data_IF_657420427681
#
_entry.id   IF_657420427681
#
_cell.length_a   1.000
_cell.length_b   1.000
_cell.length_c   1.000
_cell.angle_alpha   90.00
_cell.angle_beta   90.00
_cell.angle_gamma   90.00
#
_symmetry.space_group_name_H-M   'P 1'
#
loop_
_entity.id
_entity.type
_entity.pdbx_description
1 polymer ?
#
# COMPACT_ATOMS: atom_id res chain seq x y z
N UNK A 1 36.84 25.29 17.82
CA UNK A 1 36.36 24.48 17.88
C UNK A 1 34.61 25.17 17.75
N UNK A 2 33.83 24.80 16.84
CA UNK A 2 32.64 25.12 17.43
C UNK A 2 31.84 24.00 17.60
N UNK A 3 31.17 23.24 19.13
CA UNK A 3 30.19 22.36 18.89
C UNK A 3 29.22 22.84 18.54
N UNK A 4 29.02 21.60 17.21
CA UNK A 4 27.58 21.33 16.92
C UNK A 4 26.20 20.57 17.76
N UNK A 5 25.77 21.11 19.06
CA UNK A 5 25.42 20.83 19.78
C UNK A 5 23.68 20.85 19.40
N UNK A 6 23.23 20.55 18.38
CA UNK A 6 21.47 20.31 17.85
C UNK A 6 22.12 19.31 16.17
N UNK A 7 22.32 17.81 16.63
CA UNK A 7 21.80 17.33 15.60
C UNK A 7 20.24 16.75 15.92
N UNK A 8 19.74 16.86 15.59
CA UNK A 8 18.26 16.70 15.56
C UNK A 8 18.09 15.32 14.84
N UNK A 9 17.82 14.70 15.40
CA UNK A 9 17.95 13.17 14.22
C UNK A 9 17.31 13.52 12.99
N UNK A 10 17.06 13.39 11.86
CA UNK A 10 16.93 14.75 10.76
C UNK A 10 16.18 13.08 9.87
N UNK A 11 15.49 12.12 10.91
CA UNK A 11 15.00 10.95 10.07
C UNK A 11 13.73 11.24 9.64
N UNK A 12 13.27 10.41 8.29
CA UNK A 12 12.26 11.13 7.69
C UNK A 12 11.22 9.82 8.66
N UNK A 13 10.22 10.47 8.23
CA UNK A 13 9.10 9.67 9.29
C UNK A 13 8.20 9.40 8.16
N UNK A 14 7.70 7.72 8.02
CA UNK A 14 6.83 7.21 6.93
C UNK A 14 5.10 7.16 7.93
N UNK A 15 4.54 7.70 6.58
CA UNK A 15 3.04 7.86 7.58
C UNK A 15 2.06 7.16 6.46
N UNK A 16 1.21 6.10 7.02
CA UNK A 16 0.12 5.75 6.30
C UNK A 16 -1.14 6.23 6.48
N UNK A 17 -2.58 6.48 6.35
CA UNK A 17 -3.29 6.67 6.56
C UNK A 17 -4.37 5.85 5.64
N UNK A 18 -4.55 5.03 6.48
CA UNK A 18 -6.32 4.59 5.70
C UNK A 18 -7.77 4.77 6.44
N UNK A 19 -8.38 4.23 5.58
CA UNK A 19 -9.87 5.16 5.90
C UNK A 19 -10.04 4.60 7.30
N UNK A 20 -9.52 3.80 8.24
CA UNK A 20 -9.75 3.44 9.84
C UNK A 20 -8.77 3.38 10.43
N UNK A 21 -7.42 3.80 10.31
CA UNK A 21 -6.59 4.60 11.11
C UNK A 21 -5.39 5.32 10.24
N UNK A 22 -4.47 5.61 11.33
CA UNK A 22 -3.17 6.43 10.87
C UNK A 22 -1.93 5.72 11.63
N UNK A 23 -1.11 5.19 11.15
CA UNK A 23 0.09 4.95 11.01
C UNK A 23 1.44 5.49 10.92
N UNK A 24 2.32 5.30 11.76
CA UNK A 24 3.72 5.83 11.59
C UNK A 24 4.99 4.79 12.01
N UNK A 25 6.05 5.12 11.26
CA UNK A 25 7.20 4.44 11.40
C UNK A 25 8.27 5.53 11.10
N UNK A 26 9.31 5.36 12.14
CA UNK A 26 10.82 5.91 12.04
C UNK A 26 11.28 4.93 12.32
N UNK A 27 12.43 4.71 10.84
CA UNK A 27 13.68 4.10 11.00
C UNK A 27 14.57 4.54 11.58
N UNK A 28 15.60 4.00 12.33
CA UNK A 28 17.04 4.18 12.84
C UNK A 28 18.03 3.65 11.52
N UNK A 29 17.47 2.50 10.92
CA UNK A 29 18.62 2.05 9.73
C UNK A 29 17.59 1.99 8.54
N UNK A 30 17.67 1.53 7.53
CA UNK A 30 16.88 1.51 6.16
C UNK A 30 16.98 -0.21 5.99
N UNK A 31 17.86 -0.34 5.29
CA UNK A 31 18.63 -1.59 5.31
C UNK A 31 20.29 -2.06 5.90
N UNK A 32 19.50 -3.44 6.51
CA UNK A 32 18.73 -3.60 6.84
C UNK A 32 17.49 -2.54 7.82
N UNK A 33 16.37 -3.16 7.45
CA UNK A 33 15.11 -2.27 8.62
C UNK A 33 15.54 -2.14 10.08
N UNK A 34 15.95 -1.42 10.79
CA UNK A 34 15.75 -1.49 12.09
C UNK A 34 14.65 0.21 12.74
N UNK A 35 13.65 -0.68 13.06
CA UNK A 35 12.60 0.69 13.89
C UNK A 35 12.52 1.15 14.90
N UNK A 36 12.84 2.17 14.91
CA UNK A 36 13.31 3.38 15.98
C UNK A 36 12.12 3.76 17.17
N UNK A 37 10.96 4.21 16.18
CA UNK A 37 9.58 4.33 16.36
C UNK A 37 8.64 3.69 16.11
N UNK A 38 7.47 3.84 16.35
CA UNK A 38 6.22 3.39 15.72
C UNK A 38 4.83 4.38 16.49
N UNK A 39 3.99 4.17 16.05
CA UNK A 39 2.47 4.50 16.81
C UNK A 39 1.53 4.49 15.81
N UNK A 40 0.14 3.86 15.93
CA UNK A 40 -0.93 3.87 15.47
C UNK A 40 -2.19 4.88 16.27
N UNK A 41 -3.27 4.94 14.97
CA UNK A 41 -4.54 5.76 16.13
C UNK A 41 -5.62 5.44 15.22
N UNK A 42 -6.65 5.00 15.36
CA UNK A 42 -7.69 4.52 14.88
C UNK A 42 -8.60 5.49 14.37
N UNK A 43 -8.99 5.80 13.56
CA UNK A 43 -10.08 6.65 13.19
C UNK A 43 -11.92 6.20 13.25
N UNK A 44 -12.52 7.26 13.54
CA UNK A 44 -13.68 7.30 13.60
C UNK A 44 -14.09 6.76 12.22
N UNK A 45 -15.23 5.63 12.24
CA UNK A 45 -15.75 5.76 10.60
C UNK A 45 -16.53 6.88 9.70
N UNK A 46 -16.54 6.75 8.33
CA UNK A 46 -16.35 8.02 7.67
C UNK A 46 -15.60 8.96 7.53
N UNK A 47 -14.54 9.29 8.49
CA UNK A 47 -13.50 10.45 7.96
C UNK A 47 -13.17 10.10 6.61
N UNK A 48 -12.13 9.10 6.59
CA UNK A 48 -11.63 8.81 4.99
C UNK A 48 -12.42 7.47 4.88
N UNK A 49 -13.54 7.73 3.59
CA UNK A 49 -14.03 7.22 2.53
C UNK A 49 -13.12 6.62 1.30
N UNK A 50 -13.18 5.08 1.03
CA UNK A 50 -12.75 4.63 -0.36
C UNK A 50 -11.00 5.35 -0.55
N UNK A 51 -10.17 5.77 0.82
CA UNK A 51 -9.26 6.73 0.30
C UNK A 51 -9.38 8.38 0.00
N UNK A 52 -10.50 8.70 -0.22
CA UNK A 52 -10.87 10.17 -0.09
C UNK A 52 -11.56 10.68 1.39
N UNK A 53 -10.82 11.89 1.75
CA UNK A 53 -11.26 12.65 2.75
C UNK A 53 -12.36 13.53 2.61
N UNK A 54 -13.43 12.72 3.59
CA UNK A 54 -14.83 13.17 3.60
C UNK A 54 -14.57 14.33 4.88
N UNK A 55 -13.86 13.85 5.84
CA UNK A 55 -13.87 15.26 6.96
C UNK A 55 -12.55 15.66 7.38
N UNK A 56 -11.92 16.61 6.42
CA UNK A 56 -10.70 17.21 6.44
C UNK A 56 -10.11 17.80 7.67
N UNK A 57 -11.34 18.38 8.07
CA UNK A 57 -11.05 19.46 9.56
C UNK A 57 -10.97 18.14 10.84
N UNK A 58 -11.84 17.84 10.56
CA UNK A 58 -11.55 16.41 11.88
C UNK A 58 -10.32 15.61 11.63
N UNK A 59 -10.34 15.15 10.38
CA UNK A 59 -9.16 14.43 10.15
C UNK A 59 -7.52 15.24 10.44
N UNK A 60 -7.37 17.03 10.10
CA UNK A 60 -6.48 17.56 10.46
C UNK A 60 -6.63 17.62 12.11
N UNK A 61 -7.53 17.37 12.55
CA UNK A 61 -7.23 17.59 13.81
C UNK A 61 -6.63 16.17 14.89
N UNK A 62 -7.65 15.28 14.39
CA UNK A 62 -6.87 13.97 14.71
C UNK A 62 -4.95 13.76 14.55
N UNK A 63 -5.09 14.17 13.40
CA UNK A 63 -3.28 14.33 12.80
C UNK A 63 -2.80 14.88 13.68
N UNK A 64 -3.13 16.18 14.03
CA UNK A 64 -2.68 17.27 14.92
C UNK A 64 -2.06 16.58 16.42
N UNK A 65 -3.04 15.59 16.71
CA UNK A 65 -2.98 15.27 18.09
C UNK A 65 -2.00 14.25 18.27
N UNK A 66 -2.06 13.16 17.34
CA UNK A 66 -1.27 12.33 17.18
C UNK A 66 0.41 12.67 17.09
N UNK A 67 0.42 13.85 16.47
CA UNK A 67 1.89 14.59 15.52
C UNK A 67 2.46 14.73 16.95
N UNK A 68 1.86 16.09 18.18
CA UNK A 68 2.38 15.94 19.58
C UNK A 68 2.38 15.09 20.17
N UNK A 69 2.06 13.75 19.93
CA UNK A 69 1.63 12.75 20.82
C UNK A 69 2.68 11.96 20.46
N UNK A 70 2.94 11.69 19.17
CA UNK A 70 4.49 11.06 18.79
C UNK A 70 5.64 11.54 18.69
N UNK A 71 5.57 13.05 18.55
CA UNK A 71 6.76 13.49 19.13
C UNK A 71 7.32 14.10 17.35
N UNK A 72 6.72 14.13 16.15
CA UNK A 72 7.12 14.26 14.86
C UNK A 72 6.72 15.29 14.11
N UNK A 73 6.38 16.13 14.57
CA UNK A 73 6.67 17.69 14.73
C UNK A 73 7.50 18.17 14.14
N UNK A 74 6.89 19.32 12.54
CA UNK A 74 8.02 19.81 12.02
C UNK A 74 8.94 18.41 10.87
N UNK A 75 8.42 17.78 10.99
CA UNK A 75 9.27 16.19 10.12
C UNK A 75 8.90 16.22 9.04
N UNK A 76 10.29 15.81 7.95
CA UNK A 76 10.12 15.16 6.58
C UNK A 76 9.08 13.71 7.06
N UNK A 77 8.24 13.47 6.07
CA UNK A 77 7.58 12.50 5.93
C UNK A 77 6.97 12.40 4.37
N UNK A 78 7.56 10.54 4.02
CA UNK A 78 7.01 10.22 3.36
C UNK A 78 5.48 9.63 3.57
N UNK A 79 4.45 9.89 2.17
CA UNK A 79 3.13 9.17 2.84
C UNK A 79 2.87 8.53 1.81
N UNK A 80 1.53 7.35 1.86
CA UNK A 80 1.08 6.45 0.95
C UNK A 80 0.22 6.73 -0.11
N UNK A 81 0.14 6.88 -1.35
CA UNK A 81 -1.04 7.37 -2.22
C UNK A 81 -2.19 5.82 -1.79
N UNK A 82 -3.74 6.54 -1.49
CA UNK A 82 -4.42 5.63 -1.33
C UNK A 82 -4.90 4.36 -2.59
N UNK A 83 -4.70 3.78 -1.94
CA UNK A 83 -4.68 2.41 -3.10
C UNK A 83 -5.84 2.67 -3.78
N UNK A 84 -7.02 2.78 -3.50
CA UNK A 84 -8.27 3.16 -4.18
C UNK A 84 -7.86 3.88 -5.64
N UNK A 85 -7.26 4.83 -5.26
CA UNK A 85 -6.87 6.18 -5.90
C UNK A 85 -5.75 5.41 -7.09
N UNK A 86 -5.02 4.02 -6.98
CA UNK A 86 -4.03 4.17 -7.71
C UNK A 86 -4.45 3.19 -8.89
N UNK A 87 -3.65 3.50 -9.83
CA UNK A 87 -3.53 2.15 -10.80
C UNK A 87 -2.04 2.03 -11.51
N UNK A 88 -1.91 0.78 -11.72
CA UNK A 88 -0.42 0.48 -11.90
C UNK A 88 -0.87 -0.65 -13.42
N UNK A 89 -0.34 0.05 -14.80
CA UNK A 89 -0.29 -0.62 -15.77
C UNK A 89 1.00 -0.73 -16.62
N UNK A 90 0.95 -1.67 -17.56
CA UNK A 90 1.71 -1.80 -18.67
C UNK A 90 1.37 -1.11 -19.68
N UNK A 91 1.85 -0.12 -20.32
CA UNK A 91 1.70 0.72 -21.83
C UNK A 91 2.70 0.25 -22.69
N UNK A 92 2.46 0.30 -23.88
CA UNK A 92 3.12 -0.08 -24.74
C UNK A 92 2.99 1.08 -25.62
N UNK A 93 4.19 1.39 -25.86
CA UNK A 93 4.68 3.21 -26.81
C UNK A 93 5.20 3.05 -27.87
N UNK A 94 5.43 3.90 -29.40
CA UNK A 94 6.03 3.41 -30.04
C UNK A 94 7.95 4.08 -30.01
N UNK A 95 8.81 3.04 -30.15
CA UNK A 95 9.70 3.09 -30.27
C UNK A 95 10.77 4.57 -30.31
N UNK A 96 10.13 5.05 -31.32
CA UNK A 96 10.90 6.50 -31.99
C UNK A 96 10.27 7.57 -30.77
N UNK A 97 9.55 7.77 -29.65
CA UNK A 97 9.34 8.34 -29.02
C UNK A 97 10.44 8.67 -27.39
N UNK A 98 11.24 9.64 -27.85
CA UNK A 98 12.42 9.44 -27.03
C UNK A 98 12.80 9.43 -25.28
N UNK A 99 13.38 8.76 -24.10
CA UNK A 99 13.26 8.94 -23.58
C UNK A 99 12.73 10.13 -22.12
N UNK A 100 13.02 11.01 -22.59
CA UNK A 100 12.56 12.31 -22.04
C UNK A 100 11.17 12.93 -22.60
N UNK A 101 10.99 12.59 -23.89
CA UNK A 101 9.53 13.07 -24.37
C UNK A 101 8.33 11.91 -23.81
N UNK A 102 8.54 10.90 -23.01
CA UNK A 102 7.88 9.95 -22.55
C UNK A 102 6.52 10.73 -21.74
N UNK A 103 7.29 11.48 -20.86
CA UNK A 103 5.92 12.19 -20.08
C UNK A 103 4.87 13.18 -20.57
N UNK A 104 5.76 14.14 -21.58
CA UNK A 104 4.63 14.85 -22.52
C UNK A 104 4.04 13.90 -23.49
N UNK A 105 4.06 12.59 -24.09
CA UNK A 105 3.86 11.59 -25.07
C UNK A 105 2.26 11.19 -24.11
N UNK A 106 2.64 10.66 -23.17
CA UNK A 106 1.47 10.13 -21.95
C UNK A 106 0.33 10.91 -22.06
N UNK A 107 0.72 12.33 -21.48
CA UNK A 107 -0.32 13.43 -21.33
C UNK A 107 -1.36 13.35 -22.73
N UNK A 108 -0.73 13.38 -24.16
CA UNK A 108 -1.70 13.58 -25.02
C UNK A 108 -2.20 12.73 -25.47
N UNK A 109 -2.06 10.81 -24.57
CA UNK A 109 -2.40 9.90 -25.02
C UNK A 109 -3.79 9.85 -23.53
N UNK A 110 -3.39 10.02 -22.62
CA UNK A 110 -4.64 9.95 -21.62
C UNK A 110 -5.83 10.55 -22.15
N UNK A 111 -6.66 10.06 -21.99
CA UNK A 111 -8.31 9.90 -22.49
C UNK A 111 -8.48 9.15 -23.66
N UNK A 112 -7.47 9.25 -24.57
CA UNK A 112 -7.35 8.96 -26.15
C UNK A 112 -7.06 7.14 -25.87
N UNK A 113 -5.85 6.68 -25.62
CA UNK A 113 -5.65 5.60 -26.56
C UNK A 113 -5.32 4.98 -24.19
N UNK A 114 -4.97 5.85 -23.54
CA UNK A 114 -4.47 5.53 -22.46
C UNK A 114 -6.14 5.73 -21.59
N UNK A 115 -6.86 4.78 -21.28
CA UNK A 115 -7.75 5.31 -20.23
C UNK A 115 -7.56 4.73 -19.16
N UNK A 116 -7.47 5.71 -17.76
CA UNK A 116 -7.39 5.83 -16.31
C UNK A 116 -8.96 6.19 -15.71
N UNK A 117 -9.18 5.93 -14.51
CA UNK A 117 -10.18 5.92 -14.10
C UNK A 117 -10.81 7.47 -13.42
N UNK A 118 -9.86 7.87 -13.83
CA UNK A 118 -9.91 9.71 -12.88
C UNK A 118 -9.41 10.58 -14.53
N UNK A 119 -9.83 12.06 -14.48
CA UNK A 119 -9.54 13.05 -15.73
C UNK A 119 -8.05 13.35 -15.48
N UNK A 120 -7.54 14.11 -14.01
CA UNK A 120 -6.51 14.43 -13.65
C UNK A 120 -5.58 13.64 -12.98
N UNK A 121 -4.44 12.50 -13.90
CA UNK A 121 -3.35 12.10 -13.31
C UNK A 121 -1.92 12.57 -12.92
N UNK A 122 -2.02 12.58 -11.50
CA UNK A 122 -0.58 12.59 -11.53
C UNK A 122 0.53 10.60 -11.69
N UNK A 123 1.17 11.11 -12.26
CA UNK A 123 1.94 9.70 -12.79
C UNK A 123 3.62 9.59 -13.03
N UNK A 124 4.28 8.63 -12.44
CA UNK A 124 5.30 8.08 -13.01
C UNK A 124 5.43 6.87 -14.06
N UNK A 125 6.99 6.87 -14.64
CA UNK A 125 6.91 5.74 -15.31
C UNK A 125 8.62 5.13 -15.14
N UNK A 126 8.43 3.54 -15.78
CA UNK A 126 9.40 2.87 -15.62
C UNK A 126 9.66 1.99 -16.97
N UNK A 127 10.72 2.28 -17.44
CA UNK A 127 11.27 1.75 -19.01
C UNK A 127 10.89 0.19 -18.50
N UNK A 128 10.19 -0.53 -18.94
CA UNK A 128 10.80 -2.08 -19.36
C UNK A 128 11.52 -2.54 -20.22
N UNK A 129 11.18 -2.77 -21.24
CA UNK A 129 12.09 -2.92 -22.28
C UNK A 129 11.97 -2.12 -23.56
N UNK A 130 12.91 -2.23 -24.66
CA UNK A 130 12.95 -1.57 -25.92
C UNK A 130 12.64 -2.54 -26.94
N UNK A 131 11.78 -2.90 -27.48
CA UNK A 131 11.91 -4.18 -28.90
C UNK A 131 12.13 -3.40 -29.75
N UNK A 132 11.81 -4.18 -31.05
CA UNK A 132 12.60 -3.76 -32.50
C UNK A 132 11.12 -2.38 -32.92
N UNK A 133 9.85 -2.16 -32.52
CA UNK A 133 8.54 -1.55 -32.57
C UNK A 133 8.17 -0.71 -31.49
N UNK A 134 8.40 -1.02 -30.77
CA UNK A 134 7.88 -0.53 -29.25
C UNK A 134 8.76 -0.39 -28.02
N UNK A 135 8.66 0.53 -26.99
CA UNK A 135 8.76 0.23 -25.98
C UNK A 135 7.76 -0.11 -24.97
N UNK A 136 8.16 -0.21 -23.91
CA UNK A 136 7.45 -1.14 -22.83
C UNK A 136 7.24 -0.55 -21.80
N UNK A 137 6.92 0.26 -21.20
CA UNK A 137 6.71 1.04 -19.68
C UNK A 137 5.53 0.63 -19.00
N UNK A 138 6.01 0.70 -17.77
CA UNK A 138 5.49 0.46 -16.23
C UNK A 138 4.82 2.28 -15.95
N UNK A 139 3.55 2.19 -15.88
CA UNK A 139 2.63 3.67 -15.72
C UNK A 139 1.88 3.28 -14.36
N UNK A 140 2.51 4.30 -13.04
CA UNK A 140 2.09 4.36 -11.85
C UNK A 140 1.30 5.63 -12.17
N UNK A 141 -0.36 5.05 -11.79
CA UNK A 141 -0.72 6.86 -11.85
C UNK A 141 -1.90 7.16 -10.63
N UNK A 142 -1.94 8.14 -10.08
CA UNK A 142 -2.64 8.79 -9.22
C UNK A 142 -3.64 9.58 -9.20
N UNK A 143 -4.80 9.87 -8.71
CA UNK A 143 -5.50 10.93 -8.70
C UNK A 143 -5.05 12.09 -8.04
N UNK A 144 -4.14 13.24 -8.98
CA UNK A 144 -4.21 14.37 -8.85
C UNK A 144 -4.56 15.21 -7.29
N UNK A 145 -5.30 15.65 -7.31
CA UNK A 145 -6.66 15.90 -6.87
C UNK A 145 -6.54 15.46 -4.95
N UNK A 146 -6.94 14.23 -5.22
CA UNK A 146 -6.88 13.38 -4.40
C UNK A 146 -4.85 13.29 -3.21
N UNK A 147 -3.67 13.01 -4.40
CA UNK A 147 -2.74 13.40 -4.42
C UNK A 147 -2.31 14.43 -3.07
N UNK A 148 -2.81 15.58 -3.81
CA UNK A 148 -2.36 17.24 -3.40
C UNK A 148 -3.14 17.67 -2.22
N UNK A 149 -4.49 16.67 -1.59
CA UNK A 149 -5.29 16.92 -0.72
C UNK A 149 -4.60 16.60 0.51
N UNK A 150 -4.07 15.18 -0.04
CA UNK A 150 -3.24 14.41 1.38
C UNK A 150 -1.80 15.05 1.83
N UNK A 151 -1.12 15.76 0.41
CA UNK A 151 0.26 16.96 1.30
C UNK A 151 -0.55 17.70 1.65
N UNK A 152 -1.51 18.30 1.42
CA UNK A 152 -1.91 19.92 2.13
C UNK A 152 -2.75 19.54 3.34
N UNK A 153 -3.16 18.41 3.41
CA UNK A 153 -3.39 17.85 5.09
C UNK A 153 -2.11 17.89 5.88
N UNK A 154 -0.71 17.22 5.18
CA UNK A 154 0.10 16.89 5.81
C UNK A 154 0.92 17.92 6.10
N UNK A 155 0.37 19.44 5.42
CA UNK A 155 1.05 20.45 5.51
C UNK A 155 0.56 21.48 6.67
N UNK A 156 -0.63 21.33 6.57
CA UNK A 156 -1.50 21.99 7.47
C UNK A 156 -1.21 21.51 9.17
N UNK A 157 -0.61 19.91 9.06
CA UNK A 157 -0.78 19.52 9.95
C UNK A 157 0.92 19.99 11.15
N UNK A 158 1.15 20.56 9.90
CA UNK A 158 3.04 20.98 10.30
C UNK A 158 4.13 19.70 9.93
N UNK A 159 3.52 19.08 9.07
CA UNK A 159 4.33 18.08 8.75
C UNK A 159 5.21 18.25 7.12
N UNK A 160 6.35 18.05 6.86
CA UNK A 160 6.91 18.01 5.33
C UNK A 160 6.85 17.23 4.50
N UNK A 161 6.05 17.38 3.45
CA UNK A 161 5.59 15.69 2.75
C UNK A 161 7.13 16.05 1.68
N UNK A 162 7.69 14.87 1.54
CA UNK A 162 9.02 15.04 0.57
C UNK A 162 8.83 13.41 -0.49
N UNK A 163 7.31 12.99 -0.34
CA UNK A 163 7.36 11.56 -1.20
C UNK A 163 6.72 11.27 -1.04
N UNK A 164 5.74 10.90 -1.91
CA UNK A 164 4.65 9.86 -1.90
C UNK A 164 4.99 8.65 -2.55
N UNK A 165 4.50 7.90 -2.24
CA UNK A 165 4.81 6.22 -2.28
C UNK A 165 3.88 5.66 -2.66
N UNK A 166 3.61 4.18 -2.92
CA UNK A 166 2.44 3.11 -3.09
C UNK A 166 2.68 1.62 -2.09
N UNK A 167 1.55 1.39 -1.47
CA UNK A 167 1.65 0.37 -0.74
C UNK A 167 2.20 -0.80 -1.65
N UNK A 168 2.16 -1.63 -2.73
CA UNK A 168 2.37 -2.74 -3.83
C UNK A 168 3.68 -2.91 -3.31
N UNK A 169 4.34 -1.75 -3.73
CA UNK A 169 6.64 -1.24 -3.52
C UNK A 169 6.75 -1.35 -2.46
N UNK A 170 6.00 -0.53 -0.99
CA UNK A 170 6.44 -0.46 0.11
C UNK A 170 6.30 -1.89 0.45
N UNK A 171 5.41 -2.63 0.09
CA UNK A 171 4.94 -4.13 1.11
C UNK A 171 6.03 -4.75 0.10
N UNK A 172 6.44 -4.87 -1.21
CA UNK A 172 7.56 -5.66 -1.72
C UNK A 172 8.80 -5.87 -1.39
N UNK A 173 9.36 -4.33 -0.62
CA UNK A 173 10.52 -3.90 -0.62
C UNK A 173 10.73 -4.85 0.91
N UNK A 174 9.77 -4.85 1.78
CA UNK A 174 10.02 -5.57 2.75
C UNK A 174 9.71 -7.37 2.77
N UNK A 175 9.12 -7.86 1.84
CA UNK A 175 9.37 -8.83 1.38
C UNK A 175 10.91 -9.53 0.41
N UNK A 176 11.18 -8.49 -0.30
CA UNK A 176 12.51 -8.51 -0.52
C UNK A 176 13.75 -8.46 0.48
N UNK A 177 13.75 -7.92 1.71
CA UNK A 177 14.15 -8.05 2.42
C UNK A 177 14.23 -9.41 3.56
N UNK A 178 13.33 -9.78 3.54
CA UNK A 178 12.73 -11.24 4.18
C UNK A 178 13.80 -11.74 3.90
N UNK A 179 13.90 -12.32 2.55
CA UNK A 179 15.31 -13.07 2.22
C UNK A 179 14.26 -14.28 1.41
N UNK A 180 13.22 -13.79 1.31
CA UNK A 180 12.19 -15.14 0.95
C UNK A 180 11.98 -14.88 -0.55
N UNK A 181 12.74 -14.13 -1.14
CA UNK A 181 12.68 -13.57 -2.57
C UNK A 181 13.69 -14.78 -3.39
N UNK A 182 12.67 -14.67 -4.73
CA UNK A 182 13.34 -15.90 -5.67
C UNK A 182 12.87 -15.11 -6.98
N UNK A 183 13.56 -14.37 -8.02
CA UNK A 183 13.87 -13.54 -9.32
C UNK A 183 12.84 -14.39 -10.30
N UNK A 184 12.84 -15.61 -10.24
CA UNK A 184 11.92 -16.39 -10.85
C UNK A 184 10.96 -16.58 -10.89
N UNK A 185 10.20 -16.01 -9.40
CA UNK A 185 8.95 -16.23 -8.99
C UNK A 185 8.04 -15.45 -10.22
N UNK A 186 7.00 -15.72 -10.17
CA UNK A 186 5.74 -15.02 -10.84
C UNK A 186 4.72 -14.62 -9.64
N UNK A 187 5.16 -13.29 -8.63
CA UNK A 187 4.48 -13.20 -7.31
C UNK A 187 3.00 -12.95 -7.32
N UNK A 188 2.34 -12.91 -6.49
CA UNK A 188 0.88 -12.39 -6.29
C UNK A 188 1.04 -12.07 -4.90
N UNK A 189 1.46 -10.63 -4.45
CA UNK A 189 1.42 -10.26 -3.41
C UNK A 189 0.11 -9.75 -3.39
N UNK A 190 -0.44 -9.97 -2.13
CA UNK A 190 -2.34 -9.49 -1.82
C UNK A 190 -1.93 -9.10 0.15
N UNK A 191 -2.68 -7.89 0.14
CA UNK A 191 -2.83 -7.09 1.10
C UNK A 191 -4.14 -7.05 1.65
N UNK A 192 -4.55 -7.78 2.57
CA UNK A 192 -6.03 -7.99 3.30
C UNK A 192 -6.32 -6.46 4.03
N UNK A 193 -6.47 -5.66 4.19
CA UNK A 193 -7.17 -4.75 5.13
C UNK A 193 -8.40 -4.84 5.47
N UNK A 194 -9.20 -3.73 6.65
CA UNK A 194 -10.41 -4.46 6.87
C UNK A 194 -11.50 -4.22 5.82
N UNK A 195 -11.16 -3.37 4.90
CA UNK A 195 -11.87 -2.94 4.02
C UNK A 195 -11.84 -2.94 2.59
N UNK A 196 -10.63 -3.83 2.67
CA UNK A 196 -10.13 -3.82 1.15
C UNK A 196 -8.79 -4.80 0.98
N UNK A 197 -8.75 -5.13 -0.23
CA UNK A 197 -7.71 -6.20 -0.46
C UNK A 197 -6.86 -5.98 -1.91
N UNK A 198 -5.59 -5.57 -1.83
CA UNK A 198 -4.93 -5.02 -3.04
C UNK A 198 -4.45 -6.09 -3.52
N UNK A 199 -4.65 -7.04 -4.71
CA UNK A 199 -3.78 -7.82 -5.21
C UNK A 199 -2.96 -7.45 -6.36
N UNK A 200 -1.37 -7.69 -6.27
CA UNK A 200 -0.53 -6.76 -6.94
C UNK A 200 0.09 -8.49 -7.65
N UNK A 201 0.70 -8.33 -8.77
CA UNK A 201 1.21 -8.83 -9.56
C UNK A 201 3.03 -8.22 -9.81
N UNK A 202 3.52 -9.06 -9.47
CA UNK A 202 5.29 -8.91 -9.63
C UNK A 202 5.77 -10.09 -10.26
N UNK A 203 7.05 -9.43 -11.57
CA UNK A 203 7.24 -10.43 -12.61
C UNK A 203 8.57 -9.61 -12.06
N UNK A 204 10.24 -10.27 -12.27
CA UNK A 204 11.25 -9.47 -12.14
C UNK A 204 11.70 -8.07 -11.10
N UNK A 205 11.10 -8.80 -9.99
CA UNK A 205 10.57 -7.14 -9.04
C UNK A 205 9.94 -6.11 -9.60
N UNK A 206 9.19 -5.81 -10.57
CA UNK A 206 8.15 -5.22 -10.88
C UNK A 206 7.28 -5.40 -10.64
N UNK A 207 5.97 -4.56 -10.49
CA UNK A 207 4.41 -4.66 -10.28
C UNK A 207 4.04 -4.20 -11.50
N UNK A 208 3.75 -5.42 -11.98
CA UNK A 208 2.92 -5.18 -13.64
C UNK A 208 2.05 -5.06 -13.10
N UNK A 209 1.03 -5.25 -12.48
CA UNK A 209 -0.67 -4.82 -12.29
C UNK A 209 -0.99 -5.03 -10.46
N UNK A 210 -1.81 -4.41 -10.69
CA UNK A 210 -3.02 -4.14 -9.72
C UNK A 210 -4.14 -4.60 -9.40
N UNK A 211 -4.98 -4.59 -8.61
CA UNK A 211 -5.78 -4.51 -8.31
C UNK A 211 -6.57 -4.11 -7.14
N UNK A 212 -7.39 -3.58 -6.81
CA UNK A 212 -8.13 -2.94 -5.44
C UNK A 212 -9.79 -3.84 -5.42
N UNK A 213 -9.43 -4.56 -4.31
CA UNK A 213 -10.81 -5.56 -4.23
C UNK A 213 -11.69 -4.63 -3.44
N UNK A 214 -13.03 -4.49 -3.00
CA UNK A 214 -13.47 -3.86 -1.82
C UNK A 214 -14.35 -5.06 -1.10
N UNK A 215 -14.29 -5.11 0.22
CA UNK A 215 -14.56 -6.41 0.75
C UNK A 215 -16.15 -5.61 0.81
N UNK A 216 -17.23 -6.96 0.42
CA UNK A 216 -18.60 -6.93 0.73
C UNK A 216 -18.61 -6.48 2.42
N UNK A 217 -19.19 -5.75 3.23
CA UNK A 217 -19.87 -5.69 4.72
C UNK A 217 -19.69 -4.12 4.92
N UNK A 218 -20.61 -4.32 6.19
CA UNK A 218 -20.98 -2.96 6.46
C UNK A 218 -19.71 -2.36 7.89
N UNK A 219 -18.89 -1.00 7.63
CA UNK A 219 -18.35 -0.35 8.49
C UNK A 219 -18.70 -0.66 9.68
N UNK A 220 -19.92 -0.15 9.60
CA UNK A 220 -20.71 -0.21 11.02
C UNK A 220 -20.55 -1.83 12.08
N UNK A 221 -20.20 -2.42 11.75
CA UNK A 221 -20.21 -3.94 12.34
C UNK A 221 -18.66 -3.47 12.95
N UNK A 222 -17.69 -3.33 12.55
CA UNK A 222 -16.84 -3.32 13.46
C UNK A 222 -16.22 -1.97 14.75
N UNK A 223 -16.02 -2.60 15.63
CA UNK A 223 -15.83 -1.81 16.88
C UNK A 223 -14.26 -2.33 17.44
N UNK A 224 -13.87 -0.53 17.56
CA UNK A 224 -12.45 -0.35 17.95
C UNK A 224 -12.73 -1.09 19.89
N UNK A 225 -11.81 -2.27 20.02
CA UNK A 225 -12.00 -2.67 21.39
C UNK A 225 -10.72 -2.13 21.70
N UNK A 226 -10.51 -1.03 22.98
CA UNK A 226 -9.24 -0.86 23.24
C UNK A 226 -8.32 -1.88 23.92
N UNK A 227 -7.05 -2.01 23.98
CA UNK A 227 -6.50 -3.30 24.99
C UNK A 227 -5.54 -2.73 26.00
N UNK A 228 -5.03 -1.10 25.21
CA UNK A 228 -4.27 -0.38 26.46
C UNK A 228 -4.89 1.37 25.91
N UNK A 229 -4.04 2.53 26.41
CA UNK A 229 -4.65 3.83 26.18
C UNK A 229 -3.73 4.02 24.49
N UNK A 230 -2.60 3.64 24.12
CA UNK A 230 -2.32 3.59 22.95
C UNK A 230 -2.18 2.32 21.85
N UNK A 231 -2.82 1.18 22.05
CA UNK A 231 -3.07 0.31 20.88
C UNK A 231 -5.17 -0.16 20.95
N UNK A 232 -5.21 -0.26 20.19
CA UNK A 232 -6.63 -1.39 19.97
C UNK A 232 -6.47 -2.35 18.93
N UNK A 233 -7.54 -2.65 18.87
CA UNK A 233 -7.72 -4.03 17.87
C UNK A 233 -9.63 -3.55 17.33
N UNK A 234 -9.54 -3.86 16.03
CA UNK A 234 -10.99 -4.14 15.43
C UNK A 234 -11.68 -5.11 15.61
N UNK A 235 -13.26 -4.86 16.14
CA UNK A 235 -13.75 -6.46 16.32
C UNK A 235 -14.38 -6.18 15.67
N UNK A 236 -14.98 -7.62 14.87
CA UNK A 236 -16.00 -7.72 14.62
C UNK A 236 -17.39 -8.04 15.04
N UNK A 237 -18.15 -7.59 15.51
CA UNK A 237 -19.79 -7.46 16.55
C UNK A 237 -20.90 -8.25 15.26
N UNK A 238 -20.77 -8.89 14.40
CA UNK A 238 -21.57 -10.08 13.79
C UNK A 238 -21.05 -11.17 14.10
N UNK A 239 -21.71 -12.47 13.33
CA UNK A 239 -20.63 -13.49 13.44
C UNK A 239 -20.15 -14.04 12.49
N UNK A 240 -19.01 -14.38 12.79
CA UNK A 240 -17.81 -14.62 12.21
C UNK A 240 -18.03 -15.64 10.99
N UNK A 241 -18.79 -16.33 11.14
CA UNK A 241 -19.01 -17.65 9.74
C UNK A 241 -19.44 -16.82 9.14
N UNK A 242 -20.59 -16.15 9.20
CA UNK A 242 -21.13 -15.15 8.03
C UNK A 242 -20.52 -14.10 7.36
N UNK A 243 -19.37 -13.66 8.30
CA UNK A 243 -18.52 -12.56 7.63
C UNK A 243 -17.37 -13.26 6.86
N UNK A 244 -16.75 -14.67 7.14
CA UNK A 244 -15.50 -15.11 6.56
C UNK A 244 -16.56 -16.09 5.07
N UNK A 245 -17.75 -16.17 4.93
CA UNK A 245 -18.50 -16.40 3.80
C UNK A 245 -18.82 -15.27 2.50
N UNK A 246 -18.65 -13.84 3.68
CA UNK A 246 -18.65 -12.74 2.63
C UNK A 246 -17.69 -12.74 1.95
N UNK A 247 -16.08 -13.02 2.30
CA UNK A 247 -14.86 -13.27 1.60
C UNK A 247 -14.89 -14.28 0.43
N UNK A 248 -15.92 -15.19 -0.05
CA UNK A 248 -15.89 -15.66 -1.19
C UNK A 248 -16.02 -15.30 -2.30
N UNK A 249 -16.65 -13.73 -2.45
CA UNK A 249 -16.92 -12.63 -3.53
C UNK A 249 -15.30 -12.27 -3.69
N UNK A 250 -14.72 -11.84 -2.62
CA UNK A 250 -13.38 -11.74 -2.24
C UNK A 250 -12.22 -12.67 -3.33
N UNK A 251 -12.31 -13.86 -2.64
CA UNK A 251 -11.57 -14.84 -3.72
C UNK A 251 -12.00 -15.05 -4.89
N UNK A 252 -13.00 -15.02 -5.20
CA UNK A 252 -13.60 -14.88 -6.72
C UNK A 252 -12.96 -13.77 -7.68
N UNK A 253 -12.77 -12.72 -7.11
CA UNK A 253 -11.86 -11.41 -7.34
C UNK A 253 -10.41 -12.00 -7.74
N UNK A 254 -9.78 -12.80 -6.66
CA UNK A 254 -8.41 -12.77 -6.34
C UNK A 254 -7.96 -13.85 -7.83
N UNK A 255 -8.96 -14.95 -8.12
CA UNK A 255 -9.40 -15.42 -9.05
C UNK A 255 -9.21 -15.44 -10.54
N UNK A 256 -10.27 -14.24 -10.69
CA UNK A 256 -10.12 -13.46 -11.78
C UNK A 256 -9.02 -12.56 -11.88
N UNK A 257 -8.22 -12.47 -11.06
CA UNK A 257 -6.84 -11.57 -11.54
C UNK A 257 -5.51 -12.58 -11.49
N UNK A 258 -5.94 -13.68 -11.03
CA UNK A 258 -4.60 -15.22 -11.56
C UNK A 258 -5.19 -15.34 -12.75
N UNK A 259 -6.34 -15.34 -13.41
CA UNK A 259 -6.69 -15.65 -14.25
C UNK A 259 -6.32 -15.28 -15.61
N UNK A 260 -6.32 -13.88 -15.07
CA UNK A 260 -5.89 -12.49 -16.14
C UNK A 260 -4.82 -12.35 -16.59
N UNK A 261 -3.91 -12.68 -15.50
CA UNK A 261 -2.42 -12.91 -15.52
C UNK A 261 -2.04 -13.93 -16.05
N UNK A 262 -2.62 -14.85 -16.10
CA UNK A 262 -2.21 -15.97 -16.95
C UNK A 262 -2.86 -16.34 -18.76
N UNK A 263 -3.94 -15.70 -18.70
CA UNK A 263 -4.24 -15.58 -20.09
C UNK A 263 -4.21 -13.98 -20.57
N UNK A 264 -4.52 -13.28 -19.83
CA UNK A 264 -4.20 -11.81 -20.99
C UNK A 264 -2.83 -11.18 -20.78
N UNK A 265 -1.97 -10.86 -19.61
CA UNK A 265 -0.99 -10.77 -19.57
C UNK A 265 0.52 -11.11 -19.49
N UNK A 266 0.04 -12.63 -19.53
CA UNK A 266 1.49 -13.57 -20.46
C UNK A 266 1.46 -14.17 -21.05
N UNK A 267 0.25 -14.04 -21.86
CA UNK A 267 -0.43 -14.97 -23.46
C UNK A 267 -0.13 -16.29 -22.91
N UNK A 268 -0.78 -16.96 -21.60
CA UNK A 268 -0.51 -18.44 -21.91
C UNK A 268 0.99 -18.64 -21.20
N UNK A 269 2.12 -18.19 -21.38
CA UNK A 269 2.93 -18.55 -21.18
C UNK A 269 3.28 -18.73 -19.68
N UNK A 270 2.98 -17.98 -19.06
CA UNK A 270 3.01 -18.03 -17.32
C UNK A 270 1.72 -18.18 -16.33
N UNK A 271 2.12 -17.92 -15.55
CA UNK A 271 1.00 -18.59 -14.54
C UNK A 271 2.30 -17.79 -13.35
N UNK A 272 0.93 -17.32 -12.43
CA UNK A 272 1.77 -16.86 -10.84
C UNK A 272 2.29 -18.76 -9.80
N UNK A 273 3.17 -18.47 -9.32
CA UNK A 273 3.96 -19.35 -9.35
C UNK A 273 3.85 -19.59 -7.11
N UNK A 274 4.10 -17.96 -6.86
CA UNK A 274 3.68 -17.81 -5.44
C UNK A 274 2.69 -16.73 -4.90
N UNK A 275 2.27 -16.97 -3.74
CA UNK A 275 1.33 -16.09 -3.36
C UNK A 275 1.59 -15.20 -1.84
N UNK A 276 2.06 -13.99 -1.50
CA UNK A 276 2.19 -13.56 0.04
C UNK A 276 1.22 -12.79 0.01
N UNK A 277 0.63 -12.98 1.33
CA UNK A 277 -0.79 -12.67 2.16
C UNK A 277 -0.36 -12.08 3.25
N UNK A 278 -0.26 -10.52 3.21
CA UNK A 278 -0.31 -9.98 4.50
C UNK A 278 -1.07 -8.26 4.65
N UNK A 279 -1.55 -7.82 5.64
CA UNK A 279 -2.33 -6.65 5.53
C UNK A 279 -2.46 -6.69 7.32
N UNK A 280 -3.48 -5.96 7.74
CA UNK A 280 -4.13 -5.77 9.30
C UNK A 280 -5.28 -6.15 9.43
N UNK A 281 -6.29 -7.34 8.59
CA UNK A 281 -7.28 -7.96 8.75
C UNK A 281 -7.53 -8.70 10.03
N UNK A 282 -8.68 -8.20 11.15
CA UNK A 282 -8.54 -8.86 12.00
C UNK A 282 -8.31 -10.80 11.92
N UNK A 283 -8.98 -10.72 10.80
CA UNK A 283 -9.02 -12.47 10.59
C UNK A 283 -8.55 -12.78 9.52
N UNK A 284 -6.87 -11.92 9.59
CA UNK A 284 -5.86 -12.65 8.69
C UNK A 284 -5.17 -14.03 8.51
N UNK A 285 -5.51 -14.98 10.05
CA UNK A 285 -5.03 -16.04 10.03
C UNK A 285 -6.28 -17.33 9.41
N UNK A 286 -7.35 -16.53 9.54
CA UNK A 286 -8.22 -17.56 9.05
C UNK A 286 -8.06 -17.30 7.41
N UNK A 287 -8.18 -16.27 7.00
CA UNK A 287 -7.72 -15.73 5.72
C UNK A 287 -6.54 -16.37 5.23
N UNK A 288 -5.37 -16.33 6.18
CA UNK A 288 -4.54 -17.54 5.01
C UNK A 288 -4.90 -18.60 5.17
N UNK A 289 -5.19 -19.57 6.30
CA UNK A 289 -5.57 -20.90 6.00
C UNK A 289 -6.68 -20.91 5.11
N UNK A 290 -7.86 -20.33 4.57
CA UNK A 290 -8.65 -20.64 3.77
C UNK A 290 -7.57 -20.74 2.47
N UNK A 291 -6.92 -19.67 1.92
CA UNK A 291 -5.90 -19.51 1.00
C UNK A 291 -4.64 -20.39 0.48
N UNK A 292 -4.56 -21.18 1.57
CA UNK A 292 -3.49 -22.42 1.65
C UNK A 292 -4.53 -23.86 1.71
N UNK A 293 -5.52 -23.82 1.73
CA UNK A 293 -6.41 -25.02 1.45
C UNK A 293 -6.90 -24.60 -0.32
N UNK A 294 -7.09 -23.16 -0.82
CA UNK A 294 -7.99 -23.06 -2.40
C UNK A 294 -7.08 -22.73 -3.21
N UNK A 295 -5.52 -22.52 -2.93
CA UNK A 295 -4.53 -22.53 -4.04
C UNK A 295 -3.52 -23.34 -4.22
N UNK A 296 -2.80 -24.09 -4.95
CA UNK A 296 -2.15 -25.16 -5.23
C UNK A 296 -0.64 -24.45 -4.82
N UNK A 297 -0.13 -22.80 -5.72
CA UNK A 297 0.73 -22.16 -5.42
C UNK A 297 1.18 -22.22 -3.77
N UNK A 298 2.24 -22.10 -3.35
CA UNK A 298 3.16 -21.82 -2.34
C UNK A 298 2.23 -20.30 -1.53
N UNK A 299 1.24 -20.44 -0.80
CA UNK A 299 0.99 -19.44 -0.15
C UNK A 299 1.64 -19.32 1.07
N UNK A 300 2.77 -17.88 1.32
CA UNK A 300 3.14 -17.41 2.81
C UNK A 300 3.26 -16.24 3.13
N UNK A 301 3.43 -15.69 4.05
CA UNK A 301 3.48 -14.93 4.62
C UNK A 301 4.45 -14.04 4.70
N UNK A 302 4.44 -12.65 5.41
CA UNK A 302 6.52 -12.12 5.30
C UNK A 302 6.28 -12.36 7.16
N UNK A 303 7.23 -13.02 7.02
CA UNK A 303 7.69 -13.42 8.50
C UNK A 303 7.57 -12.11 10.19
N UNK A 304 7.03 -12.64 10.52
CA UNK A 304 6.82 -12.20 12.05
C UNK A 304 8.08 -12.25 12.75
N UNK A 305 9.00 -11.00 13.20
CA UNK A 305 9.91 -10.88 14.01
C UNK A 305 11.40 -10.69 12.81
N UNK A 306 11.08 -10.76 11.88
CA UNK A 306 11.80 -10.23 10.63
C UNK A 306 12.84 -8.52 10.92
N UNK A 307 11.55 -7.86 11.33
CA UNK A 307 12.25 -6.24 11.34
C UNK A 307 12.69 -5.84 12.97
N UNK A 308 13.65 -5.69 12.92
CA UNK A 308 14.38 -5.56 14.37
C UNK A 308 13.99 -4.34 14.66
N UNK A 309 13.95 -3.69 15.88
CA UNK A 309 13.61 -2.80 16.39
C UNK A 309 14.62 -2.53 17.59
N UNK A 310 14.71 -1.52 18.14
CA UNK A 310 15.79 -0.84 19.10
C UNK A 310 15.35 -1.12 20.39
N UNK A 311 13.98 -0.70 20.81
CA UNK A 311 12.99 -0.76 21.51
C UNK A 311 11.87 -1.73 21.67
N UNK A 312 11.48 -1.74 23.13
CA UNK A 312 9.81 -2.34 22.91
C UNK A 312 8.98 -1.25 22.17
N UNK A 313 8.48 -2.25 20.75
CA UNK A 313 7.29 -1.30 20.34
C UNK A 313 6.24 -1.47 20.87
N UNK A 314 5.42 -0.13 20.84
CA UNK A 314 4.19 -0.22 21.28
C UNK A 314 2.87 0.07 19.54
N UNK A 315 3.08 -0.63 18.66
CA UNK A 315 2.77 -0.84 17.64
C UNK A 315 2.23 -2.31 17.27
N UNK A 316 1.28 -2.58 16.89
CA UNK A 316 0.80 -4.06 16.91
C UNK A 316 0.44 -3.76 15.42
N UNK A 317 1.50 -3.58 14.85
CA UNK A 317 1.43 -4.15 13.39
C UNK A 317 1.64 -5.88 12.88
N UNK A 318 1.15 -6.26 12.07
CA UNK A 318 1.56 -7.38 11.52
C UNK A 318 3.03 -8.09 11.61
N UNK A 319 3.52 -6.84 10.91
CA UNK A 319 5.47 -7.11 10.96
C UNK A 319 6.19 -7.30 11.66
N UNK A 320 5.90 -6.74 13.07
CA UNK A 320 6.49 -6.76 14.50
C UNK A 320 6.05 -7.49 15.59
#
# INVERSE_FOLDING_TARGET
>A
MAFTLFSGSNRVVNLVLKDHVIRYVELKQQDPPIVHKCGEHFLPAGVIKDGVIADFDLLKDILSDCIVKWKIHKRQVRFLVPDARLVIRKVSIPKDIKDDEITGYLYLEMGNSIHLPFEEPVFDVVLLEVTEEKKEILLFAAEEEVVAEYATLLEKAQLYPIEADISPLSLYRLYFHSGQRNPEDHLLLIEFNLQMVNASIFVNDKPIFMKNIQITGSVDEWELSRVNADTGIMVYMGDKEDYLQLLEDTYTEIDRVLSFYQYSLSHEQHQVTKIVVTGDHPFLEEIIAEMKSRYQQAVMTIPKGYIQSTRKLNCRSPFF
#
